data_IF_597802114465
#
_entry.id   IF_597802114465
#
_cell.length_a   1.000
_cell.length_b   1.000
_cell.length_c   1.000
_cell.angle_alpha   90.00
_cell.angle_beta   90.00
_cell.angle_gamma   90.00
#
_symmetry.space_group_name_H-M   'P 1'
#
loop_
_entity.id
_entity.type
_entity.pdbx_description
1 polymer ?
#
# COMPACT_ATOMS: atom_id res chain seq x y z
N UNK A 1 9.68 -12.90 -12.32
CA UNK A 1 9.25 -13.51 -11.20
C UNK A 1 7.87 -12.88 -11.43
N UNK A 2 6.45 -13.36 -11.16
CA UNK A 2 4.82 -13.11 -11.58
C UNK A 2 4.96 -12.08 -11.18
N UNK A 3 4.13 -10.77 -11.02
CA UNK A 3 3.30 -9.80 -10.77
C UNK A 3 1.93 -10.26 -10.12
N UNK A 4 1.73 -11.89 -10.21
CA UNK A 4 0.32 -12.51 -9.93
C UNK A 4 -0.18 -12.34 -8.03
N UNK A 5 0.74 -12.13 -7.77
CA UNK A 5 0.55 -12.33 -5.66
C UNK A 5 0.08 -10.29 -5.99
N UNK A 6 0.90 -9.73 -6.14
CA UNK A 6 0.20 -7.82 -6.41
C UNK A 6 -1.06 -7.88 -6.88
N UNK A 7 -1.30 -8.22 -8.05
CA UNK A 7 -2.70 -8.65 -9.09
C UNK A 7 -3.99 -9.72 -8.32
N UNK A 8 -3.80 -10.38 -7.57
CA UNK A 8 -4.65 -11.12 -7.18
C UNK A 8 -4.30 -11.55 -5.60
N UNK A 9 -4.21 -10.60 -4.51
CA UNK A 9 -3.69 -10.89 -3.24
C UNK A 9 -4.83 -11.99 -2.48
N UNK A 10 -4.15 -12.44 -1.48
CA UNK A 10 -5.22 -13.59 -0.65
C UNK A 10 -5.02 -12.16 0.43
N UNK A 11 -4.15 -11.40 0.68
CA UNK A 11 -4.06 -10.85 1.87
C UNK A 11 -3.48 -9.79 1.31
N UNK A 12 -3.70 -8.44 2.05
CA UNK A 12 -3.24 -7.18 1.98
C UNK A 12 -2.74 -6.74 3.25
N UNK A 13 -1.70 -5.41 3.34
CA UNK A 13 -0.78 -4.74 4.23
C UNK A 13 -1.55 -3.38 4.17
N UNK A 14 -2.35 -2.34 4.66
CA UNK A 14 -1.98 -1.09 4.98
C UNK A 14 -1.53 -0.37 6.11
N UNK A 15 -0.67 0.75 5.37
CA UNK A 15 0.41 1.71 6.26
C UNK A 15 0.16 3.03 6.31
N UNK A 16 -0.21 3.48 7.36
CA UNK A 16 -0.25 4.96 6.87
C UNK A 16 -1.51 5.30 7.77
N UNK A 17 -2.03 6.42 8.01
CA UNK A 17 -3.20 6.46 9.00
C UNK A 17 -4.78 7.34 7.81
N UNK A 18 -5.16 8.03 7.63
CA UNK A 18 -6.47 8.36 7.25
C UNK A 18 -6.65 7.66 5.81
N UNK A 19 -5.97 8.37 4.88
CA UNK A 19 -5.68 7.67 3.71
C UNK A 19 -5.85 5.49 3.66
N UNK A 20 -4.99 5.33 4.50
CA UNK A 20 -5.19 3.79 5.08
C UNK A 20 -6.11 3.50 5.13
N UNK A 21 -6.72 3.68 6.10
CA UNK A 21 -8.28 3.42 6.46
C UNK A 21 -9.19 3.76 5.26
N UNK A 22 -9.45 4.81 5.15
CA UNK A 22 -10.01 4.72 3.89
C UNK A 22 -10.06 3.86 2.74
N UNK A 23 -8.50 3.27 2.55
CA UNK A 23 -8.10 2.05 1.76
C UNK A 23 -9.09 0.60 2.20
N UNK A 24 -8.84 0.63 3.83
CA UNK A 24 -9.61 -0.50 4.43
C UNK A 24 -11.07 -0.21 4.07
N UNK A 25 -11.67 0.75 4.22
CA UNK A 25 -13.23 1.14 4.03
C UNK A 25 -13.73 0.65 2.58
N UNK A 26 -13.22 1.19 1.63
CA UNK A 26 -12.78 0.93 -0.03
C UNK A 26 -12.89 -0.50 -0.16
N UNK A 27 -11.51 -1.16 0.36
CA UNK A 27 -11.53 -2.95 -0.16
C UNK A 27 -13.55 -3.74 0.42
N UNK A 28 -13.40 -3.35 1.75
CA UNK A 28 -14.81 -3.72 2.73
C UNK A 28 -16.21 -3.40 1.14
N UNK A 29 -16.16 -2.27 1.13
CA UNK A 29 -17.03 -2.28 -0.01
C UNK A 29 -17.42 -3.00 -1.14
N UNK A 30 -16.06 -2.66 -1.86
CA UNK A 30 -16.07 -3.67 -2.68
C UNK A 30 -16.10 -4.90 -2.80
N UNK A 31 -16.10 -5.84 -1.22
CA UNK A 31 -15.92 -6.89 -1.02
C UNK A 31 -14.95 -7.85 -1.61
N UNK A 32 -13.62 -6.88 -1.17
CA UNK A 32 -12.30 -8.13 -0.75
C UNK A 32 -12.69 -9.23 -0.30
N UNK A 33 -12.12 -10.15 -0.96
CA UNK A 33 -12.68 -11.93 0.16
C UNK A 33 -10.94 -12.21 1.25
N UNK A 34 -10.39 -11.58 0.52
CA UNK A 34 -8.61 -11.26 1.55
C UNK A 34 -8.50 -10.77 2.89
N UNK A 35 -7.48 -11.27 3.43
CA UNK A 35 -7.22 -10.66 4.75
C UNK A 35 -6.55 -8.62 4.77
N UNK A 36 -7.24 -8.30 5.40
CA UNK A 36 -6.89 -6.78 5.52
C UNK A 36 -5.70 -7.11 6.96
N UNK A 37 -4.48 -6.15 6.83
CA UNK A 37 -3.77 -5.91 8.38
C UNK A 37 -3.21 -4.82 7.75
N UNK A 38 -3.71 -3.70 9.11
CA UNK A 38 -2.90 -2.64 9.54
C UNK A 38 -1.58 -2.63 10.13
N UNK A 39 -1.49 -1.68 9.52
CA UNK A 39 0.20 -0.87 10.42
C UNK A 39 0.13 0.62 10.23
N UNK A 40 0.37 0.72 11.99
CA UNK A 40 0.45 1.90 12.22
C UNK A 40 1.45 2.32 13.71
N UNK A 41 2.21 3.07 14.12
CA UNK A 41 2.90 2.66 15.19
C UNK A 41 2.37 3.28 16.21
N UNK A 42 1.61 3.86 16.26
CA UNK A 42 0.43 4.43 17.27
C UNK A 42 -1.14 4.22 17.11
N UNK A 43 -1.55 3.98 16.24
CA UNK A 43 -3.09 3.69 16.11
C UNK A 43 -3.19 2.01 16.36
N UNK A 44 -4.41 1.95 17.01
CA UNK A 44 -4.66 0.56 17.86
C UNK A 44 -5.70 -0.23 16.55
N UNK A 45 -6.66 0.61 15.62
CA UNK A 45 -6.92 0.10 14.67
C UNK A 45 -7.01 0.79 13.92
N UNK A 46 -7.47 0.48 12.28
CA UNK A 46 -7.84 1.74 11.18
C UNK A 46 -8.66 0.77 10.38
N UNK A 47 -10.14 1.69 10.98
CA UNK A 47 -11.31 1.13 10.46
C UNK A 47 -11.64 -0.19 10.91
N UNK A 48 -11.83 -0.23 12.36
CA UNK A 48 -12.16 -1.65 12.76
C UNK A 48 -11.09 -2.74 12.19
N UNK A 49 -9.75 -2.65 12.04
CA UNK A 49 -8.63 -3.55 11.68
C UNK A 49 -7.63 -3.18 12.80
N UNK A 50 -7.32 -4.19 13.55
CA UNK A 50 -6.34 -4.13 14.54
C UNK A 50 -4.98 -3.60 13.74
N UNK A 51 -4.12 -2.78 14.38
CA UNK A 51 -3.33 -2.63 13.90
C UNK A 51 -1.87 -3.33 14.83
N UNK A 52 -0.81 -3.56 13.77
CA UNK A 52 0.56 -3.58 14.09
C UNK A 52 1.34 -2.77 14.30
N UNK A 53 2.33 -2.12 15.01
CA UNK A 53 3.35 -1.02 14.94
C UNK A 53 4.02 -1.23 13.83
N UNK A 54 4.74 -2.13 13.49
CA UNK A 54 5.53 -2.13 12.19
C UNK A 54 5.40 -3.34 11.47
N UNK A 55 5.69 -3.42 10.02
CA UNK A 55 5.61 -4.68 9.10
C UNK A 55 6.21 -5.99 9.53
N UNK A 56 7.52 -5.62 10.00
CA UNK A 56 8.06 -6.79 10.73
C UNK A 56 7.05 -7.35 12.02
N UNK A 57 6.12 -7.03 12.31
CA UNK A 57 4.97 -7.44 12.92
C UNK A 57 4.21 -7.99 12.94
N UNK A 58 4.32 -7.93 11.39
CA UNK A 58 3.19 -9.24 10.81
C UNK A 58 3.43 -10.91 10.69
N UNK A 59 2.46 -11.72 10.50
CA UNK A 59 2.87 -12.96 11.02
C UNK A 59 3.37 -13.15 9.92
N UNK A 60 3.21 -12.89 8.53
CA UNK A 60 3.31 -13.33 7.55
C UNK A 60 3.87 -11.85 6.14
N UNK A 61 4.60 -12.09 4.99
CA UNK A 61 4.73 -11.34 4.17
C UNK A 61 3.63 -11.04 3.67
N UNK A 62 3.07 -9.71 3.43
CA UNK A 62 1.93 -9.38 2.36
C UNK A 62 2.32 -9.77 0.98
N UNK A 63 0.45 -9.74 0.09
CA UNK A 63 0.87 -10.39 -1.08
C UNK A 63 0.60 -9.02 -2.15
N UNK A 64 0.32 -8.13 -1.21
CA UNK A 64 -0.06 -6.83 -1.49
C UNK A 64 0.59 -5.37 -0.42
N UNK A 65 1.29 -4.69 -0.71
CA UNK A 65 1.27 -3.31 0.67
C UNK A 65 0.61 -2.75 0.13
N UNK A 66 -0.70 -1.36 0.48
CA UNK A 66 -0.84 -0.03 0.03
C UNK A 66 -0.25 1.25 1.50
N UNK A 67 0.74 1.57 0.74
CA UNK A 67 1.91 2.67 1.50
C UNK A 67 1.18 4.02 1.54
N UNK A 68 0.72 4.55 2.47
CA UNK A 68 0.14 5.90 2.64
C UNK A 68 1.01 6.26 3.70
N UNK A 69 1.97 6.66 3.32
CA UNK A 69 3.22 7.42 3.59
C UNK A 69 3.65 8.34 3.17
N UNK A 70 4.68 9.37 3.60
CA UNK A 70 5.34 10.21 2.69
C UNK A 70 6.37 9.67 1.98
N UNK A 71 7.16 10.43 0.74
CA UNK A 71 8.05 9.23 -0.15
C UNK A 71 9.29 8.58 0.56
N UNK A 72 10.05 9.38 1.62
CA UNK A 72 10.77 9.00 2.33
C UNK A 72 10.72 7.48 3.31
N UNK A 73 9.60 7.39 3.73
CA UNK A 73 8.87 6.34 4.91
C UNK A 73 8.89 5.38 3.80
N UNK A 74 8.12 5.70 2.49
CA UNK A 74 7.85 4.84 1.16
C UNK A 74 8.67 3.55 0.63
N UNK A 75 10.10 4.67 0.47
CA UNK A 75 11.24 4.07 0.20
C UNK A 75 12.00 3.08 1.69
N UNK A 76 12.02 3.20 2.63
CA UNK A 76 12.28 2.59 3.60
C UNK A 76 11.27 1.27 3.92
N UNK A 77 10.08 1.74 3.82
CA UNK A 77 9.06 0.64 3.81
C UNK A 77 9.31 0.10 2.60
N UNK A 78 9.37 -0.33 1.51
CA UNK A 78 9.62 -1.03 0.23
C UNK A 78 10.66 -1.94 0.48
N UNK A 79 11.69 -1.33 1.15
CA UNK A 79 13.18 -1.84 1.16
C UNK A 79 12.11 -3.47 2.54
N UNK A 80 12.15 -2.94 3.62
CA UNK A 80 11.16 -3.88 4.28
C UNK A 80 10.10 -4.87 3.60
N UNK A 81 9.53 -4.36 2.92
CA UNK A 81 8.47 -5.59 2.06
C UNK A 81 9.78 -6.27 1.39
N UNK A 82 10.72 -5.83 0.82
CA UNK A 82 12.08 -6.77 -0.27
C UNK A 82 12.26 -7.81 0.22
N UNK A 83 12.79 -7.51 1.79
CA UNK A 83 13.58 -8.02 2.77
C UNK A 83 12.07 -9.37 3.19
N UNK A 84 11.08 -8.92 3.16
CA UNK A 84 10.22 -9.73 3.61
C UNK A 84 9.41 -11.09 3.03
N UNK A 85 10.25 -10.02 1.59
CA UNK A 85 9.42 -11.36 0.71
C UNK A 85 7.88 -11.03 -0.20
N UNK A 86 7.34 -9.39 0.10
CA UNK A 86 6.01 -9.50 0.15
C UNK A 86 5.92 -9.72 -1.74
N UNK A 87 4.74 -9.70 -2.09
CA UNK A 87 4.43 -9.54 -3.79
C UNK A 87 4.46 -9.03 -4.33
N UNK A 88 4.28 -7.00 -3.68
CA UNK A 88 4.23 -6.17 -4.02
C UNK A 88 3.90 -5.17 -3.13
N UNK A 89 4.11 -3.80 -3.61
CA UNK A 89 3.27 -2.67 -3.16
C UNK A 89 2.94 -1.49 -3.86
N UNK A 90 2.21 -0.68 -3.37
CA UNK A 90 1.72 0.29 -4.37
C UNK A 90 1.61 1.59 -2.87
N UNK A 91 1.97 2.92 -3.37
CA UNK A 91 1.87 3.83 -2.89
C UNK A 91 1.02 4.89 -3.45
N UNK A 92 0.65 5.49 -2.14
CA UNK A 92 -0.22 6.35 -2.15
C UNK A 92 0.51 7.98 -2.32
N UNK A 93 0.94 8.78 -3.59
CA UNK A 93 1.69 9.55 -4.59
C UNK A 93 1.13 10.94 -3.80
N UNK A 94 0.52 11.04 -2.52
CA UNK A 94 0.04 12.66 -2.54
C UNK A 94 0.86 13.16 -1.82
N UNK A 95 2.16 12.49 -1.22
CA UNK A 95 3.31 12.91 -0.47
C UNK A 95 4.56 13.12 -1.18
N UNK A 96 4.51 12.12 -2.55
CA UNK A 96 5.61 12.88 -3.23
C UNK A 96 5.60 13.94 -4.26
N UNK A 97 4.72 14.98 -4.22
CA UNK A 97 4.65 16.24 -4.39
C UNK A 97 4.88 17.36 -3.83
N UNK A 98 4.94 16.71 -2.50
CA UNK A 98 5.27 17.73 -1.32
C UNK A 98 7.06 17.57 -0.70
N UNK A 99 8.03 16.55 -1.38
CA UNK A 99 9.10 16.00 -1.52
C UNK A 99 9.96 16.86 -2.25
N UNK A 100 9.18 17.88 -3.03
CA UNK A 100 10.03 19.06 -3.98
C UNK A 100 9.16 20.06 -3.96
N UNK A 101 9.93 21.56 -4.16
CA UNK A 101 9.36 22.65 -4.29
C UNK A 101 8.83 22.29 -5.60
N UNK A 102 7.42 23.30 -5.56
CA UNK A 102 6.55 23.38 -7.19
C UNK A 102 5.68 22.11 -7.46
N UNK A 103 5.25 21.96 -5.94
CA UNK A 103 3.77 20.77 -6.11
C UNK A 103 2.37 20.98 -6.25
N UNK A 104 2.05 22.19 -6.06
CA UNK A 104 0.89 22.25 -5.71
C UNK A 104 -0.17 22.32 -7.10
N UNK A 105 -0.46 21.64 -7.29
CA UNK A 105 -1.17 21.01 -8.53
C UNK A 105 -1.97 20.09 -8.10
N UNK A 106 -3.90 20.21 -8.71
CA UNK A 106 -4.80 19.60 -8.14
C UNK A 106 -4.47 18.25 -9.24
N UNK A 107 -4.02 17.05 -8.95
CA UNK A 107 -3.61 16.01 -9.20
C UNK A 107 -4.72 14.90 -8.48
N UNK A 108 -5.76 14.51 -9.38
CA UNK A 108 -6.50 13.30 -8.59
C UNK A 108 -5.47 11.91 -7.87
N UNK A 109 -5.94 11.15 -7.05
CA UNK A 109 -4.67 10.92 -6.43
C UNK A 109 -4.61 9.78 -6.82
N UNK A 110 -3.25 9.41 -7.62
CA UNK A 110 -2.26 9.10 -8.18
C UNK A 110 -1.82 7.49 -7.20
N UNK A 111 -2.09 6.41 -7.75
CA UNK A 111 -1.46 5.48 -7.09
C UNK A 111 -0.27 4.85 -7.85
N UNK A 112 1.20 4.40 -7.15
CA UNK A 112 1.89 4.07 -7.95
C UNK A 112 2.52 2.47 -7.69
N UNK A 113 2.61 1.50 -8.31
CA UNK A 113 3.10 0.19 -8.48
C UNK A 113 4.30 0.11 -8.24
N UNK A 114 4.95 -0.23 -7.01
CA UNK A 114 6.31 -0.56 -6.74
C UNK A 114 6.65 -1.93 -7.24
N UNK A 115 7.65 -2.65 -7.64
CA UNK A 115 7.90 -3.46 -8.26
C UNK A 115 8.98 -3.92 -7.20
N UNK A 116 9.21 -4.62 -6.41
CA UNK A 116 10.02 -5.46 -5.22
C UNK A 116 11.28 -5.68 -5.20
N UNK A 117 11.89 -6.11 -6.32
CA UNK A 117 13.56 -6.75 -6.75
C UNK A 117 14.15 -5.75 -8.05
N UNK A 118 13.18 -4.87 -8.22
CA UNK A 118 13.92 -3.95 -8.96
C UNK A 118 13.41 -2.70 -8.46
N UNK A 119 14.08 -1.20 -7.97
CA UNK A 119 13.50 -0.16 -7.61
C UNK A 119 13.40 0.86 -8.35
N UNK A 120 12.32 0.61 -9.43
CA UNK A 120 12.04 0.99 -10.01
C UNK A 120 10.44 0.99 -9.73
N UNK A 121 10.03 1.93 -9.28
CA UNK A 121 9.20 2.99 -9.18
C UNK A 121 7.92 2.70 -10.91
N UNK A 122 6.93 2.07 -11.10
CA UNK A 122 5.81 1.49 -11.79
C UNK A 122 4.84 2.95 -11.54
N UNK A 123 4.83 4.12 -11.64
CA UNK A 123 3.32 5.03 -11.49
C UNK A 123 2.99 4.63 -12.32
N UNK A 124 1.57 3.43 -11.70
CA UNK A 124 0.30 3.23 -12.59
C UNK A 124 -0.91 4.04 -11.95
N UNK A 125 -1.41 5.15 -12.69
CA UNK A 125 -2.86 5.89 -12.45
C UNK A 125 -3.55 4.51 -12.88
N UNK A 126 -4.49 4.80 -11.46
CA UNK A 126 -5.62 4.45 -11.07
C UNK A 126 -5.60 2.89 -10.76
N UNK A 127 -4.98 1.86 -9.81
CA UNK A 127 -4.86 1.01 -9.60
C UNK A 127 -5.59 0.27 -8.71
N UNK A 128 -6.46 0.99 -7.56
CA UNK A 128 -8.02 0.51 -6.72
C UNK A 128 -8.59 -0.25 -7.34
N UNK A 129 -9.00 0.63 -8.45
CA UNK A 129 -9.82 -0.19 -9.61
C UNK A 129 -9.45 -1.25 -10.31
N UNK A 130 -8.28 -1.22 -10.76
CA UNK A 130 -7.56 -2.66 -11.90
C UNK A 130 -7.45 -3.35 -10.39
N UNK A 131 -7.13 -3.57 -9.65
CA UNK A 131 -6.49 -4.85 -8.75
C UNK A 131 -7.48 -5.62 -8.18
N UNK A 132 -8.98 -4.63 -8.26
CA UNK A 132 -10.23 -5.32 -7.74
C UNK A 132 -11.19 -5.90 -8.73
N UNK A 133 -10.82 -5.72 -10.38
CA UNK A 133 -11.49 -5.61 -11.28
C UNK A 133 -11.02 -6.71 -12.33
N UNK A 134 -9.45 -7.45 -11.70
CA UNK A 134 -8.91 -8.55 -11.93
C UNK A 134 -9.22 -10.22 -12.08
N UNK A 135 -10.61 -10.33 -11.76
CA UNK A 135 -11.16 -11.38 -11.53
C UNK A 135 -12.48 -12.12 -12.49
#
# INVERSE_FOLDING_TARGET
MSLARLLRPREIAVVGGGAAAEAVRQCRRLGFPGRIRAVHPRHRELAGVPCVPRLVDLPAAPDAAFLAVNAVRTVELVAELSAMGAGGAVAFASGFAEAGEEGAHQLLPTIAVVRQRCAQLVVAGTVVASLLRAQ
#
